data_IF_329503927440
#
_entry.id   IF_329503927440
#
_cell.length_a   1.000
_cell.length_b   1.000
_cell.length_c   1.000
_cell.angle_alpha   90.00
_cell.angle_beta   90.00
_cell.angle_gamma   90.00
#
_symmetry.space_group_name_H-M   'P 1'
#
loop_
_entity.id
_entity.type
_entity.pdbx_description
1 polymer ?
#
# COMPACT_ATOMS: atom_id res chain seq x y z
N UNK A 1 38.68 5.00 12.43
CA UNK A 1 37.60 3.89 12.14
C UNK A 1 36.48 4.97 11.87
N UNK A 2 36.37 6.23 12.72
CA UNK A 2 34.97 6.82 12.80
C UNK A 2 34.69 8.20 11.09
N UNK A 3 36.31 8.27 11.22
CA UNK A 3 36.15 8.78 9.56
C UNK A 3 36.05 8.40 8.44
N UNK A 4 36.22 6.45 8.36
CA UNK A 4 35.71 5.90 7.11
C UNK A 4 34.09 5.63 7.12
N UNK A 5 33.74 5.21 8.55
CA UNK A 5 32.72 5.30 8.86
C UNK A 5 31.54 6.48 8.36
N UNK A 6 32.05 7.61 8.44
CA UNK A 6 31.40 8.74 8.01
C UNK A 6 31.53 9.05 6.08
N UNK A 7 32.57 8.43 5.58
CA UNK A 7 32.73 8.59 4.47
C UNK A 7 32.31 6.99 3.67
N UNK A 8 31.96 6.03 4.31
CA UNK A 8 31.39 4.90 3.42
C UNK A 8 30.26 4.38 4.54
N UNK A 9 29.26 5.26 4.88
CA UNK A 9 28.01 4.76 6.18
C UNK A 9 26.91 3.67 5.21
N UNK A 10 26.89 3.47 3.95
CA UNK A 10 26.32 2.51 3.26
C UNK A 10 26.76 1.26 3.44
N UNK A 11 28.31 0.87 3.10
CA UNK A 11 28.85 0.08 3.62
C UNK A 11 28.75 -0.84 4.83
N UNK A 12 29.22 0.39 6.13
CA UNK A 12 29.01 0.32 7.43
C UNK A 12 27.92 -0.46 8.05
N UNK A 13 26.86 0.27 6.91
CA UNK A 13 25.25 -0.08 7.49
C UNK A 13 24.81 -1.71 6.92
N UNK A 14 25.39 -1.79 5.71
CA UNK A 14 24.96 -3.42 5.42
C UNK A 14 26.40 -4.17 5.95
N UNK A 15 28.09 -4.11 6.58
CA UNK A 15 28.47 -4.63 7.05
C UNK A 15 27.51 -5.08 8.63
N UNK A 16 27.22 -4.04 8.96
CA UNK A 16 26.51 -4.82 10.62
C UNK A 16 25.37 -5.02 10.31
N UNK A 17 24.59 -5.32 8.87
CA UNK A 17 23.85 -6.22 8.76
C UNK A 17 24.00 -7.61 8.50
N UNK A 18 24.91 -7.80 7.88
CA UNK A 18 25.33 -8.92 7.49
C UNK A 18 26.29 -9.63 8.77
N UNK A 19 26.83 -9.04 9.75
CA UNK A 19 27.18 -9.71 11.17
C UNK A 19 25.88 -9.95 11.92
N UNK A 20 25.05 -8.90 11.71
CA UNK A 20 23.32 -9.77 12.64
C UNK A 20 22.95 -11.23 11.87
N UNK A 21 23.24 -11.17 10.71
CA UNK A 21 22.74 -12.53 9.91
C UNK A 21 23.48 -13.45 10.63
N UNK A 22 25.03 -13.53 10.46
CA UNK A 22 26.26 -14.35 11.07
C UNK A 22 25.95 -14.75 12.51
N UNK A 23 25.81 -13.73 13.41
CA UNK A 23 25.06 -14.26 15.08
C UNK A 23 23.89 -14.87 14.95
N UNK A 24 23.12 -14.71 13.98
CA UNK A 24 21.82 -15.41 13.83
C UNK A 24 22.16 -16.92 13.28
N UNK A 25 23.55 -17.12 12.92
CA UNK A 25 23.78 -18.36 12.91
C UNK A 25 24.17 -18.42 11.22
N UNK A 26 23.19 -17.26 10.83
CA UNK A 26 23.28 -17.71 8.74
C UNK A 26 24.42 -17.59 8.31
N UNK A 27 24.66 -18.23 7.17
CA UNK A 27 25.56 -18.11 6.29
C UNK A 27 25.77 -16.70 5.24
N UNK A 28 26.89 -15.83 5.05
CA UNK A 28 27.11 -15.18 4.34
C UNK A 28 28.36 -14.97 3.39
N UNK A 29 28.03 -14.65 2.63
CA UNK A 29 29.35 -14.67 1.79
C UNK A 29 29.72 -13.16 1.18
N UNK A 30 31.03 -12.62 0.52
CA UNK A 30 31.21 -11.37 0.06
C UNK A 30 31.62 -11.66 -1.32
N UNK A 31 31.29 -11.17 -2.40
CA UNK A 31 31.84 -11.56 -3.72
C UNK A 31 31.80 -9.85 -4.16
N UNK A 32 32.58 -9.58 -4.76
CA UNK A 32 33.58 -8.17 -5.40
C UNK A 32 33.50 -7.14 -4.70
N UNK A 33 33.35 -7.42 -3.38
CA UNK A 33 32.78 -5.95 -2.29
C UNK A 33 31.73 -5.83 -1.53
N UNK A 34 30.94 -6.96 -2.42
CA UNK A 34 29.33 -7.44 -2.20
C UNK A 34 28.95 -7.88 -1.15
N UNK A 35 28.02 -7.99 0.23
CA UNK A 35 27.24 -8.70 0.92
C UNK A 35 26.35 -9.14 -0.09
N UNK A 36 26.39 -10.64 0.04
CA UNK A 36 25.33 -11.74 -0.49
C UNK A 36 24.94 -12.70 0.21
N UNK A 37 23.64 -12.80 0.09
CA UNK A 37 22.86 -13.44 1.23
C UNK A 37 21.70 -14.27 0.07
N UNK A 38 21.78 -15.75 0.13
CA UNK A 38 21.06 -16.60 -0.86
C UNK A 38 19.95 -16.45 -0.15
N UNK A 39 18.32 -16.89 -0.74
CA UNK A 39 16.87 -16.34 -0.79
C UNK A 39 16.40 -17.20 0.55
N UNK A 40 17.26 -18.56 0.46
CA UNK A 40 16.72 -19.71 1.50
C UNK A 40 17.31 -18.37 3.32
N UNK A 41 18.68 -17.94 3.22
CA UNK A 41 18.81 -16.85 4.89
C UNK A 41 17.81 -16.22 4.48
N UNK A 42 17.62 -15.23 3.55
CA UNK A 42 16.24 -14.23 3.99
C UNK A 42 15.24 -14.95 4.06
N UNK A 43 14.81 -15.65 3.55
CA UNK A 43 13.38 -16.49 4.44
C UNK A 43 13.90 -17.21 5.67
N UNK A 44 14.98 -17.50 6.47
CA UNK A 44 15.28 -17.79 7.51
C UNK A 44 14.92 -16.97 8.27
N UNK A 45 15.24 -15.55 7.93
CA UNK A 45 15.45 -13.79 8.84
C UNK A 45 14.25 -13.88 8.74
N UNK A 46 13.77 -13.92 7.56
CA UNK A 46 12.15 -13.87 7.59
C UNK A 46 11.13 -14.33 8.64
N UNK A 47 11.23 -15.93 9.04
CA UNK A 47 10.67 -16.64 9.61
C UNK A 47 10.84 -16.10 11.24
N UNK A 48 12.46 -15.89 11.81
CA UNK A 48 12.67 -15.16 12.87
C UNK A 48 11.78 -13.92 13.00
N UNK A 49 11.50 -13.11 12.40
CA UNK A 49 10.66 -11.65 12.69
C UNK A 49 9.35 -12.25 12.35
N UNK A 50 8.69 -13.03 11.29
CA UNK A 50 7.24 -13.55 12.04
C UNK A 50 7.30 -14.02 13.02
N UNK A 51 8.15 -15.16 13.89
CA UNK A 51 7.65 -15.62 15.46
C UNK A 51 7.96 -14.43 15.83
N UNK A 52 8.31 -13.64 15.82
CA UNK A 52 8.55 -12.24 16.93
C UNK A 52 7.42 -11.56 17.07
N UNK A 53 6.29 -11.37 15.58
CA UNK A 53 5.44 -10.67 15.29
C UNK A 53 4.25 -11.76 15.94
N UNK A 54 4.09 -12.95 15.82
CA UNK A 54 3.12 -13.66 16.14
C UNK A 54 3.13 -13.87 17.63
N UNK A 55 4.01 -13.36 18.55
CA UNK A 55 4.33 -13.70 19.91
C UNK A 55 3.82 -12.11 20.45
N UNK A 56 3.94 -10.92 20.06
CA UNK A 56 3.01 -9.59 20.52
C UNK A 56 2.05 -9.63 19.46
N UNK A 57 1.55 -10.34 18.45
CA UNK A 57 0.26 -10.07 17.84
C UNK A 57 0.87 -8.56 16.88
N UNK A 58 0.28 -8.79 15.57
CA UNK A 58 0.73 -7.96 14.61
C UNK A 58 -0.30 -6.31 14.90
N UNK A 59 -1.15 -6.22 15.42
CA UNK A 59 -1.95 -4.88 15.96
C UNK A 59 -1.36 -4.47 16.80
N UNK A 60 -0.60 -5.16 17.86
CA UNK A 60 0.42 -4.19 18.44
C UNK A 60 1.33 -3.67 17.91
N UNK A 61 1.78 -4.81 17.04
CA UNK A 61 3.48 -3.94 15.98
C UNK A 61 3.00 -2.99 15.57
N UNK A 62 1.85 -3.24 14.58
CA UNK A 62 1.56 -2.24 14.12
C UNK A 62 1.25 -0.56 14.43
N UNK A 63 0.44 -1.15 15.95
CA UNK A 63 0.37 0.64 17.17
C UNK A 63 1.61 1.19 16.95
N UNK A 64 2.90 0.01 17.15
CA UNK A 64 4.23 0.94 17.20
C UNK A 64 4.61 1.31 16.28
N UNK A 65 4.63 0.81 14.88
CA UNK A 65 4.54 1.72 13.74
C UNK A 65 4.04 2.39 13.61
N UNK A 66 2.72 2.72 13.59
CA UNK A 66 2.15 4.11 13.10
C UNK A 66 2.63 5.15 14.38
N UNK A 67 2.57 4.86 15.69
CA UNK A 67 2.88 5.82 16.37
C UNK A 67 4.38 6.18 15.68
N UNK A 68 5.71 5.44 15.19
CA UNK A 68 6.41 6.20 14.73
C UNK A 68 6.57 6.70 13.89
N UNK A 69 5.64 6.26 12.94
CA UNK A 69 5.34 7.22 11.51
C UNK A 69 3.91 8.37 11.79
N UNK A 70 3.29 8.21 12.54
CA UNK A 70 2.26 9.64 12.53
C UNK A 70 2.74 10.85 12.70
N UNK A 71 4.28 11.73 13.06
CA UNK A 71 4.83 12.40 12.98
C UNK A 71 4.83 13.36 11.21
N UNK A 72 5.01 12.01 10.05
CA UNK A 72 4.60 12.25 8.79
C UNK A 72 3.11 12.25 8.21
N UNK A 73 2.12 12.44 9.29
CA UNK A 73 0.75 12.09 8.73
C UNK A 73 0.47 13.54 8.21
N UNK A 74 0.07 14.20 6.94
CA UNK A 74 -0.12 15.23 6.84
C UNK A 74 -2.36 15.49 6.79
N UNK A 75 -2.70 15.55 7.38
CA UNK A 75 -4.46 16.12 8.01
C UNK A 75 -5.00 16.52 6.49
N UNK A 76 -4.72 17.24 5.62
CA UNK A 76 -5.09 18.05 4.46
C UNK A 76 -4.83 17.10 3.01
N UNK A 77 -4.23 16.31 3.62
CA UNK A 77 -4.04 15.06 2.24
C UNK A 77 -4.46 13.66 2.25
N UNK A 78 -4.84 13.82 4.26
CA UNK A 78 -4.94 12.28 4.99
C UNK A 78 -3.98 11.22 4.51
N UNK A 79 -2.60 11.41 4.73
CA UNK A 79 -1.75 10.31 3.71
C UNK A 79 -0.52 10.57 4.82
N UNK A 80 0.19 9.46 4.67
CA UNK A 80 1.53 9.52 5.55
C UNK A 80 2.52 9.67 4.51
N UNK A 81 3.48 11.04 4.70
CA UNK A 81 4.84 11.40 3.71
C UNK A 81 6.02 10.65 4.41
N UNK A 82 6.00 9.66 3.75
CA UNK A 82 6.66 8.03 3.77
C UNK A 82 7.67 8.56 2.75
N UNK A 83 8.42 9.72 2.72
CA UNK A 83 9.40 10.72 1.53
C UNK A 83 10.98 9.00 1.39
N UNK A 84 11.78 8.92 0.32
CA UNK A 84 12.12 8.32 0.27
C UNK A 84 13.51 9.13 0.99
N UNK A 85 14.45 8.87 2.24
CA UNK A 85 15.10 10.13 3.36
C UNK A 85 16.28 9.39 2.77
N UNK A 86 17.10 10.59 1.56
CA UNK A 86 18.51 10.36 1.13
C UNK A 86 19.34 10.76 2.34
N UNK A 87 20.65 10.77 2.54
CA UNK A 87 22.17 11.15 3.34
C UNK A 87 21.05 10.66 4.34
N UNK A 88 20.52 9.34 5.07
CA UNK A 88 20.32 8.97 6.09
C UNK A 88 20.92 7.69 6.63
N UNK A 89 21.96 7.81 6.39
CA UNK A 89 23.15 6.53 5.91
C UNK A 89 23.45 6.01 7.25
N UNK A 90 23.58 6.72 8.49
CA UNK A 90 23.95 6.11 10.19
C UNK A 90 22.53 5.29 10.61
N UNK A 91 21.44 5.63 9.93
CA UNK A 91 20.37 4.78 10.46
C UNK A 91 19.08 4.39 8.94
N UNK A 92 19.68 3.01 8.67
CA UNK A 92 18.90 2.31 7.86
C UNK A 92 17.44 2.47 7.99
N UNK A 93 16.59 2.71 7.46
CA UNK A 93 14.89 3.21 7.33
C UNK A 93 14.57 1.81 7.71
N UNK A 94 13.49 1.76 9.05
CA UNK A 94 12.87 0.76 9.15
C UNK A 94 11.66 0.71 7.81
N UNK A 95 11.97 -0.80 7.30
CA UNK A 95 11.09 -1.82 6.30
C UNK A 95 9.47 -1.29 6.82
N UNK A 96 8.14 -0.29 6.26
CA UNK A 96 7.62 -0.27 7.57
C UNK A 96 6.37 -0.97 6.75
N UNK A 97 6.47 -0.67 4.85
CA UNK A 97 5.36 -1.78 4.39
C UNK A 97 5.62 -3.22 4.22
N UNK A 98 7.06 -3.60 4.44
CA UNK A 98 7.22 -5.04 4.68
C UNK A 98 6.68 -5.66 6.09
N UNK A 99 7.12 -4.80 7.01
CA UNK A 99 6.56 -4.95 8.23
C UNK A 99 4.96 -5.20 8.55
N UNK A 100 4.21 -4.17 7.39
CA UNK A 100 3.30 -4.13 7.57
C UNK A 100 2.35 -5.35 6.84
N UNK A 101 2.68 -5.54 5.73
CA UNK A 101 2.48 -7.14 5.02
C UNK A 101 2.32 -8.26 6.08
N UNK A 102 3.20 -8.13 6.67
CA UNK A 102 3.89 -9.06 8.14
C UNK A 102 2.85 -9.22 9.21
N UNK A 103 2.88 -8.13 9.57
CA UNK A 103 1.47 -7.94 11.05
C UNK A 103 0.61 -8.61 10.25
N UNK A 104 -0.12 -8.44 8.98
CA UNK A 104 -1.58 -8.78 9.01
C UNK A 104 -1.62 -9.85 8.86
N UNK A 105 -0.92 -11.00 8.73
CA UNK A 105 -0.74 -12.32 8.83
C UNK A 105 -1.14 -12.95 10.35
N UNK A 106 -0.83 -12.16 11.10
CA UNK A 106 -1.11 -12.23 13.12
C UNK A 106 -1.89 -11.44 13.55
N UNK A 107 -3.05 -10.79 12.97
CA UNK A 107 -3.39 -10.14 13.59
C UNK A 107 -3.75 -9.98 15.26
N UNK A 108 -4.01 -11.07 16.18
CA UNK A 108 -4.18 -11.49 17.59
C UNK A 108 -1.98 -12.23 17.88
N UNK A 109 -1.87 -11.67 18.94
CA UNK A 109 -1.14 -12.71 19.96
C UNK A 109 -1.31 -14.52 19.70
N UNK A 110 -0.64 -14.98 19.36
CA UNK A 110 -0.43 -16.70 19.35
C UNK A 110 -0.10 -16.96 20.62
N UNK A 111 -0.02 -16.83 22.05
CA UNK A 111 0.40 -16.89 23.11
C UNK A 111 0.33 -16.26 24.18
N UNK A 112 -0.39 -16.54 25.06
CA UNK A 112 -1.11 -15.60 26.18
C UNK A 112 0.05 -14.70 27.08
N UNK A 113 0.69 -15.77 27.41
CA UNK A 113 2.09 -15.46 28.14
C UNK A 113 3.73 -15.52 27.45
N UNK A 114 4.09 -14.51 27.00
CA UNK A 114 5.70 -14.80 26.95
C UNK A 114 6.94 -14.34 27.98
N UNK A 115 7.96 -14.79 27.84
CA UNK A 115 9.32 -14.39 29.08
C UNK A 115 9.52 -12.74 28.67
N UNK A 116 9.63 -12.57 27.97
CA UNK A 116 10.57 -11.31 27.25
C UNK A 116 9.51 -10.01 27.55
N UNK A 117 10.24 -8.81 27.41
CA UNK A 117 9.34 -7.68 27.25
C UNK A 117 8.54 -7.37 26.07
N UNK A 118 7.76 -6.44 25.80
CA UNK A 118 7.12 -5.85 24.54
C UNK A 118 8.50 -5.20 23.79
N UNK A 119 9.06 -4.08 24.53
CA UNK A 119 10.66 -3.55 23.83
C UNK A 119 11.47 -3.98 23.43
N UNK A 120 11.80 -5.15 24.22
CA UNK A 120 12.72 -6.56 23.31
C UNK A 120 12.13 -7.31 22.45
N UNK A 121 11.66 -7.52 21.96
CA UNK A 121 10.76 -8.61 21.33
C UNK A 121 10.56 -7.44 19.61
N UNK A 122 10.01 -6.01 20.46
CA UNK A 122 10.01 -4.89 18.86
C UNK A 122 11.61 -4.62 18.75
N UNK A 123 12.43 -4.49 19.73
CA UNK A 123 13.72 -4.12 19.20
C UNK A 123 14.19 -5.23 18.38
N UNK A 124 13.85 -6.75 18.49
CA UNK A 124 14.56 -7.78 17.88
C UNK A 124 13.49 -7.38 16.21
N UNK A 125 12.31 -7.58 16.25
CA UNK A 125 11.65 -7.08 14.84
C UNK A 125 12.49 -6.30 14.10
N UNK A 126 12.58 -4.58 15.00
CA UNK A 126 12.83 -4.14 14.13
C UNK A 126 14.51 -3.87 13.18
N UNK A 127 15.38 -4.44 14.58
CA UNK A 127 16.81 -4.83 14.14
C UNK A 127 17.20 -5.82 12.62
N UNK A 128 16.22 -6.98 12.81
CA UNK A 128 16.39 -7.92 12.23
C UNK A 128 15.57 -7.54 10.64
N UNK A 129 14.30 -6.95 10.55
CA UNK A 129 13.24 -6.38 9.51
C UNK A 129 14.36 -5.02 8.86
N UNK A 130 15.33 -4.12 9.48
CA UNK A 130 16.28 -3.59 9.03
C UNK A 130 17.31 -4.10 8.38
N UNK A 131 18.15 -5.24 9.40
CA UNK A 131 18.86 -6.05 8.42
C UNK A 131 18.58 -6.96 7.06
N UNK A 132 17.77 -7.26 6.97
CA UNK A 132 16.81 -7.65 5.95
C UNK A 132 17.04 -7.42 4.41
N UNK A 133 16.03 -5.65 4.86
CA UNK A 133 16.20 -4.84 4.12
C UNK A 133 17.76 -4.21 3.70
N UNK A 134 18.30 -4.00 4.71
CA UNK A 134 19.78 -3.69 4.15
C UNK A 134 20.85 -4.36 3.59
N UNK A 135 20.66 -5.87 3.63
CA UNK A 135 21.45 -6.86 2.49
C UNK A 135 20.46 -6.69 1.17
N UNK A 136 19.73 -6.24 1.00
CA UNK A 136 19.16 -6.13 -0.18
C UNK A 136 19.51 -4.89 -0.71
N UNK A 137 20.07 -4.22 -0.28
CA UNK A 137 20.73 -3.05 -0.57
C UNK A 137 20.16 -1.98 -1.72
N UNK A 138 18.82 -1.67 -1.66
CA UNK A 138 18.16 -0.86 -2.66
C UNK A 138 17.58 0.37 -2.05
N UNK A 139 18.41 0.60 -0.95
CA UNK A 139 18.48 1.99 -0.33
C UNK A 139 19.03 3.30 -1.01
N UNK A 140 18.35 4.37 -1.21
CA UNK A 140 19.61 5.34 -2.60
C UNK A 140 20.42 5.88 -1.00
N UNK A 141 21.58 5.86 -1.46
CA UNK A 141 22.36 6.83 -1.08
C UNK A 141 22.19 8.41 -1.04
N UNK A 142 21.67 8.57 -2.18
CA UNK A 142 21.79 10.19 -2.46
C UNK A 142 20.67 10.45 -4.24
N UNK A 143 19.98 11.52 -3.66
CA UNK A 143 18.87 11.64 -4.93
C UNK A 143 19.91 11.46 -6.48
N UNK A 144 20.82 11.39 -6.40
CA UNK A 144 22.02 11.27 -7.97
C UNK A 144 21.65 9.85 -8.28
N UNK A 145 22.24 8.70 -7.59
CA UNK A 145 21.75 7.86 -8.30
C UNK A 145 20.76 7.34 -7.90
N UNK A 146 19.36 8.00 -8.78
CA UNK A 146 18.12 7.90 -9.21
C UNK A 146 18.04 8.80 -10.35
N UNK A 147 18.67 9.70 -10.61
CA UNK A 147 18.68 10.54 -12.32
C UNK A 147 19.47 9.97 -13.02
N UNK A 148 20.45 9.53 -12.09
CA UNK A 148 21.89 9.06 -13.47
C UNK A 148 21.98 7.58 -13.68
N UNK A 149 21.23 6.90 -14.69
CA UNK A 149 21.16 5.90 -15.20
C UNK A 149 21.21 5.62 -16.87
N UNK A 150 22.13 4.25 -16.94
CA UNK A 150 22.88 4.16 -18.40
C UNK A 150 21.90 3.11 -19.14
N UNK A 151 21.55 3.08 -20.32
CA UNK A 151 20.65 2.23 -20.83
C UNK A 151 20.82 0.73 -20.32
N UNK A 152 22.43 0.31 -20.02
CA UNK A 152 22.99 -1.34 -19.25
C UNK A 152 22.77 -1.48 -17.80
N UNK A 153 21.89 -0.14 -17.07
CA UNK A 153 21.97 -0.25 -15.48
C UNK A 153 20.77 -0.06 -15.40
N UNK A 154 19.62 0.87 -16.38
CA UNK A 154 18.30 0.85 -16.05
C UNK A 154 17.14 -0.40 -15.86
N UNK A 155 17.85 -1.81 -16.19
CA UNK A 155 17.00 -2.40 -16.16
C UNK A 155 17.23 -2.82 -14.47
N UNK A 156 18.65 -3.14 -14.00
CA UNK A 156 18.42 -3.27 -12.76
C UNK A 156 18.19 -2.52 -11.34
N UNK A 157 18.12 -1.12 -12.03
CA UNK A 157 17.77 0.09 -11.07
C UNK A 157 15.77 0.18 -10.97
N UNK A 158 15.10 -0.46 -12.02
CA UNK A 158 13.89 -0.48 -11.92
C UNK A 158 13.32 -1.68 -11.21
N UNK A 159 14.57 -3.32 -11.08
CA UNK A 159 13.89 -3.89 -10.21
C UNK A 159 14.74 -3.59 -8.79
N UNK A 160 15.30 -2.70 -8.30
CA UNK A 160 15.57 -2.14 -6.97
C UNK A 160 14.94 -1.42 -6.60
N UNK A 161 14.56 -0.39 -7.31
CA UNK A 161 13.21 0.35 -7.04
C UNK A 161 11.88 -0.20 -6.74
N UNK A 162 11.33 -1.51 -7.55
CA UNK A 162 10.46 -2.23 -7.34
C UNK A 162 10.70 -2.84 -5.69
N UNK A 163 11.93 -3.66 -5.54
CA UNK A 163 11.93 -4.02 -4.01
C UNK A 163 12.18 -3.25 -3.32
N UNK A 164 12.57 -1.88 -3.58
CA UNK A 164 12.34 -0.73 -2.45
C UNK A 164 10.91 -0.18 -2.00
N UNK A 165 9.94 -0.19 -3.48
CA UNK A 165 8.63 0.31 -2.65
C UNK A 165 7.83 -0.89 -2.09
N UNK A 166 8.31 -1.89 -2.38
CA UNK A 166 7.96 -3.54 -1.57
C UNK A 166 8.12 -3.26 -0.11
N UNK A 167 9.11 -2.87 0.25
CA UNK A 167 9.94 -2.31 1.39
C UNK A 167 9.29 -0.99 2.42
N UNK A 168 9.51 -0.31 1.30
CA UNK A 168 9.20 1.38 2.67
C UNK A 168 7.94 2.13 2.06
N UNK A 169 7.02 1.71 0.76
CA UNK A 169 6.13 2.84 0.18
C UNK A 169 4.65 1.88 0.32
N UNK A 170 4.40 2.28 1.24
CA UNK A 170 2.81 1.48 1.05
C UNK A 170 1.77 2.39 0.08
N UNK A 171 1.17 2.02 -0.45
CA UNK A 171 0.27 2.05 -1.78
C UNK A 171 -0.73 3.07 -0.71
N UNK A 172 -1.11 4.61 -0.77
CA UNK A 172 -1.64 5.09 -0.33
C UNK A 172 -2.81 6.28 -1.18
N UNK A 173 -4.03 6.45 -0.67
CA UNK A 173 -4.66 6.92 -1.16
C UNK A 173 -6.02 8.38 -0.25
N UNK A 174 -6.39 9.23 -0.53
CA UNK A 174 -6.64 9.71 0.36
C UNK A 174 -8.00 9.39 0.42
N UNK A 175 -8.65 9.00 2.41
CA UNK A 175 -10.32 8.27 2.26
C UNK A 175 -11.40 9.02 1.78
N UNK A 176 -11.11 10.44 2.16
CA UNK A 176 -12.47 11.02 1.80
C UNK A 176 -12.36 10.89 -0.03
N UNK A 177 -11.79 10.57 -0.70
CA UNK A 177 -11.70 10.64 -2.01
C UNK A 177 -12.41 8.96 -2.46
N UNK A 178 -12.87 8.07 -1.47
CA UNK A 178 -12.83 6.79 -2.09
C UNK A 178 -14.59 6.76 -2.06
N UNK A 179 -15.31 7.44 -1.42
CA UNK A 179 -16.79 7.23 -1.91
C UNK A 179 -17.15 7.56 -3.48
N UNK A 180 -16.68 9.27 -3.81
CA UNK A 180 -16.74 10.09 -4.78
C UNK A 180 -16.11 9.05 -6.06
N UNK A 181 -15.21 8.16 -6.04
CA UNK A 181 -14.16 7.45 -6.41
C UNK A 181 -15.44 5.94 -6.97
N UNK A 182 -15.63 5.44 -6.24
CA UNK A 182 -16.77 4.61 -6.10
C UNK A 182 -17.96 4.66 -7.03
N UNK A 183 -18.85 5.42 -6.26
CA UNK A 183 -19.93 6.06 -7.55
C UNK A 183 -19.64 6.04 -8.43
N UNK A 184 -18.64 7.37 -8.39
CA UNK A 184 -18.84 8.04 -9.99
C UNK A 184 -18.35 7.48 -10.71
N UNK A 185 -16.82 6.45 -10.92
CA UNK A 185 -16.34 5.46 -12.15
C UNK A 185 -17.59 4.56 -12.14
N UNK A 186 -18.27 4.07 -11.46
CA UNK A 186 -19.13 3.13 -11.87
C UNK A 186 -20.77 3.77 -11.69
N UNK A 187 -21.23 4.40 -11.68
CA UNK A 187 -22.27 4.81 -11.26
C UNK A 187 -23.51 4.60 -12.81
N UNK A 188 -22.27 4.63 -14.28
CA UNK A 188 -23.08 4.31 -15.57
C UNK A 188 -23.35 2.94 -15.31
N UNK A 189 -22.80 1.61 -14.56
CA UNK A 189 -23.03 0.72 -14.51
C UNK A 189 -23.71 -0.09 -13.86
N UNK A 190 -24.63 0.96 -12.73
CA UNK A 190 -25.03 0.88 -11.89
C UNK A 190 -25.83 -0.36 -12.21
N UNK A 191 -27.25 -0.71 -13.03
CA UNK A 191 -28.12 -1.26 -13.02
C UNK A 191 -27.24 -2.96 -13.80
N UNK A 192 -26.22 -2.87 -14.37
CA UNK A 192 -25.41 -4.48 -14.58
C UNK A 192 -24.64 -5.03 -13.70
N UNK A 193 -24.23 -3.95 -12.27
CA UNK A 193 -23.84 -4.03 -11.41
C UNK A 193 -24.71 -4.93 -10.38
N UNK A 194 -25.60 -4.17 -10.10
CA UNK A 194 -27.04 -4.87 -9.37
C UNK A 194 -27.72 -6.05 -10.01
N UNK A 195 -27.57 -6.36 -11.30
CA UNK A 195 -28.14 -7.56 -11.60
C UNK A 195 -27.28 -8.94 -11.35
N UNK A 196 -25.91 -8.41 -11.42
CA UNK A 196 -24.96 -9.58 -11.30
C UNK A 196 -24.10 -9.56 -9.67
N UNK A 197 -24.23 -8.64 -8.55
CA UNK A 197 -23.05 -8.56 -8.00
C UNK A 197 -25.06 -8.63 -6.78
N UNK A 198 -25.96 -8.26 -6.93
CA UNK A 198 -26.77 -7.56 -5.99
C UNK A 198 -26.81 -6.52 -5.26
N UNK A 199 -26.03 -5.79 -5.38
CA UNK A 199 -25.47 -4.52 -4.73
C UNK A 199 -25.36 -3.42 -5.85
N UNK A 200 -25.84 -2.41 -5.47
CA UNK A 200 -25.03 -1.10 -6.09
C UNK A 200 -23.71 -0.43 -5.98
N UNK A 201 -23.17 0.05 -7.26
CA UNK A 201 -21.93 1.06 -6.58
C UNK A 201 -22.15 1.98 -5.86
N UNK A 202 -23.52 2.73 -5.59
CA UNK A 202 -23.72 3.77 -4.84
C UNK A 202 -23.95 3.12 -3.24
N UNK A 203 -24.02 1.90 -2.82
CA UNK A 203 -23.72 1.22 -1.59
C UNK A 203 -22.79 0.89 -1.46
N UNK A 204 -22.28 0.74 -2.26
CA UNK A 204 -20.61 0.53 -2.34
C UNK A 204 -19.76 1.27 -1.83
N UNK A 205 -20.23 2.51 -2.12
CA UNK A 205 -19.46 4.12 -1.66
C UNK A 205 -20.08 4.34 -0.25
N UNK A 206 -21.04 4.18 -0.08
CA UNK A 206 -21.93 4.47 0.92
C UNK A 206 -21.30 3.70 2.41
N UNK A 207 -20.93 2.55 2.11
CA UNK A 207 -20.29 1.41 2.93
C UNK A 207 -18.96 1.67 3.08
N UNK A 208 -18.49 2.06 2.36
CA UNK A 208 -16.95 2.42 2.69
C UNK A 208 -17.10 3.49 3.20
N UNK A 209 -17.53 5.07 2.58
CA UNK A 209 -17.18 6.06 3.30
C UNK A 209 -17.71 5.81 5.07
N UNK A 210 -18.60 4.94 5.38
CA UNK A 210 -19.29 4.80 6.86
C UNK A 210 -17.96 4.49 7.55
N UNK A 211 -17.07 3.17 6.86
CA UNK A 211 -15.92 2.49 7.53
C UNK A 211 -15.11 3.46 7.87
N UNK A 212 -15.07 4.31 6.61
CA UNK A 212 -13.83 5.61 7.22
C UNK A 212 -13.81 6.70 7.54
N UNK A 213 -15.27 6.77 7.70
CA UNK A 213 -15.88 7.63 8.78
C UNK A 213 -15.84 7.23 10.29
N UNK A 214 -16.23 6.12 10.43
CA UNK A 214 -15.70 5.38 11.93
C UNK A 214 -13.91 6.02 12.45
N UNK A 215 -13.14 5.98 11.44
CA UNK A 215 -11.85 5.91 11.09
C UNK A 215 -11.07 7.07 11.15
N UNK A 216 -12.23 7.86 10.95
CA UNK A 216 -11.71 9.59 10.78
C UNK A 216 -11.04 9.93 11.94
N UNK A 217 -9.57 10.42 11.83
CA UNK A 217 -8.92 11.27 12.72
C UNK A 217 -8.00 10.21 13.80
N UNK A 218 -8.05 8.93 12.97
CA UNK A 218 -7.96 7.11 14.09
C UNK A 218 -6.35 7.36 12.99
N UNK A 219 -5.65 7.07 13.11
CA UNK A 219 -3.88 7.27 12.76
C UNK A 219 -3.47 5.27 13.18
N UNK A 220 -4.36 4.84 13.57
CA UNK A 220 -3.97 2.97 14.08
C UNK A 220 -5.47 2.05 13.61
N UNK A 221 -4.56 0.79 13.79
CA UNK A 221 -5.91 -0.14 13.57
C UNK A 221 -6.72 -0.16 14.64
N UNK A 222 -8.19 -0.22 13.98
CA UNK A 222 -9.37 -0.06 14.38
C UNK A 222 -10.46 -1.28 14.19
N UNK A 223 -10.94 -1.67 15.30
CA UNK A 223 -11.70 -2.92 15.09
C UNK A 223 -13.85 -2.14 14.86
N UNK A 224 -14.00 -2.92 14.06
CA UNK A 224 -15.29 -2.47 14.50
C UNK A 224 -16.28 -3.83 13.93
N UNK A 225 -17.70 -3.46 14.37
CA UNK A 225 -18.74 -4.45 13.97
C UNK A 225 -19.86 -4.37 12.99
N UNK A 226 -20.06 -5.40 12.23
CA UNK A 226 -21.33 -5.06 11.56
C UNK A 226 -22.17 -3.97 11.54
N UNK A 227 -22.83 -3.89 12.56
CA UNK A 227 -24.02 -3.31 13.72
C UNK A 227 -22.93 -1.82 13.74
N UNK A 228 -22.18 -1.77 14.41
CA UNK A 228 -21.67 0.44 14.20
C UNK A 228 -21.78 0.71 12.49
N UNK A 229 -21.55 -0.07 11.46
CA UNK A 229 -22.45 0.51 10.02
C UNK A 229 -23.96 1.01 10.17
N UNK A 230 -24.84 0.32 11.13
CA UNK A 230 -26.12 0.95 10.88
C UNK A 230 -26.58 2.19 10.29
N UNK A 231 -26.80 2.43 9.35
CA UNK A 231 -27.49 3.43 8.12
C UNK A 231 -29.02 3.43 8.12
N UNK A 232 -29.52 4.41 8.75
CA UNK A 232 -31.32 3.48 8.74
C UNK A 232 -31.83 4.58 7.61
N UNK A 233 -30.69 5.61 6.52
CA UNK A 233 -31.49 6.12 5.66
C UNK A 233 -31.47 5.52 4.34
N UNK A 234 -30.14 4.12 4.22
CA UNK A 234 -29.39 3.58 2.70
C UNK A 234 -30.58 2.48 2.37
N UNK A 235 -31.82 2.50 3.11
CA UNK A 235 -32.48 1.11 2.53
C UNK A 235 -31.94 -0.58 1.95
N UNK A 236 -30.35 -0.47 2.92
CA UNK A 236 -29.37 -1.70 2.38
C UNK A 236 -29.98 -2.63 3.45
N UNK A 237 -30.11 -3.62 2.69
CA UNK A 237 -30.91 -4.98 3.94
C UNK A 237 -29.11 -5.62 3.77
N UNK A 238 -29.60 -6.34 5.22
CA UNK A 238 -28.82 -7.44 5.88
C UNK A 238 -27.78 -8.41 5.11
N UNK A 239 -28.81 -8.68 3.91
CA UNK A 239 -27.92 -9.40 2.92
C UNK A 239 -27.19 -8.67 2.49
N UNK A 240 -27.56 -7.62 1.64
CA UNK A 240 -26.79 -6.61 0.72
C UNK A 240 -25.04 -6.27 1.94
N UNK A 241 -25.57 -5.69 2.76
CA UNK A 241 -24.64 -5.19 3.82
C UNK A 241 -23.75 -6.66 4.00
N UNK A 242 -23.90 -8.14 4.31
CA UNK A 242 -23.15 -9.21 4.49
C UNK A 242 -22.58 -9.12 3.25
N UNK A 243 -22.72 -9.35 1.88
CA UNK A 243 -22.20 -9.11 0.61
C UNK A 243 -21.29 -8.02 0.60
N UNK A 244 -21.71 -6.74 0.77
CA UNK A 244 -20.45 -5.92 0.49
C UNK A 244 -19.19 -6.25 1.63
N UNK A 245 -19.87 -6.50 2.83
CA UNK A 245 -18.61 -6.86 3.77
C UNK A 245 -17.68 -8.29 3.26
N UNK A 246 -18.62 -8.87 2.83
CA UNK A 246 -17.76 -9.93 2.28
C UNK A 246 -16.41 -9.44 1.07
N UNK A 247 -17.00 -8.89 0.47
CA UNK A 247 -16.07 -8.18 -0.51
C UNK A 247 -14.96 -7.85 -0.02
N UNK A 248 -15.29 -6.37 0.86
CA UNK A 248 -14.18 -5.90 1.22
C UNK A 248 -13.15 -6.37 2.47
N UNK A 249 -13.12 -7.68 2.71
CA UNK A 249 -12.98 -8.44 3.99
C UNK A 249 -12.12 -9.70 3.59
N UNK A 250 -10.91 -9.63 3.78
CA UNK A 250 -10.34 -10.95 3.54
C UNK A 250 -10.65 -11.97 4.74
N UNK A 251 -10.30 -13.52 4.59
CA UNK A 251 -10.37 -14.36 5.61
C UNK A 251 -9.13 -14.09 6.14
N UNK A 252 -8.71 -14.43 7.36
CA UNK A 252 -7.54 -14.38 7.99
C UNK A 252 -6.19 -15.76 7.49
N UNK A 253 -7.35 -17.13 6.98
CA UNK A 253 -6.91 -18.55 6.29
C UNK A 253 -6.17 -17.97 5.31
N UNK A 254 -6.27 -16.67 4.31
CA UNK A 254 -6.10 -17.01 3.02
C UNK A 254 -5.32 -15.52 3.04
N UNK A 255 -4.74 -14.72 3.89
CA UNK A 255 -4.44 -13.30 4.20
C UNK A 255 -2.74 -13.45 3.81
N UNK A 256 -1.95 -12.82 3.38
CA UNK A 256 -0.46 -12.70 2.90
C UNK A 256 0.24 -14.42 3.27
N UNK A 257 -0.39 -15.20 2.95
CA UNK A 257 0.26 -16.79 3.90
C UNK A 257 1.29 -16.93 2.97
N UNK A 258 1.67 -16.54 1.63
CA UNK A 258 2.98 -16.87 1.27
C UNK A 258 4.14 -15.49 1.23
N UNK A 259 3.69 -14.44 1.35
CA UNK A 259 4.11 -13.49 1.62
C UNK A 259 5.19 -13.60 2.62
N UNK A 260 6.64 -13.88 2.26
CA UNK A 260 7.47 -13.64 3.77
C UNK A 260 9.06 -12.59 3.36
N UNK A 261 9.28 -12.64 1.94
CA UNK A 261 10.17 -11.47 1.64
C UNK A 261 9.55 -10.19 0.47
N UNK A 262 9.83 -9.28 0.67
CA UNK A 262 9.75 -8.77 -0.42
C UNK A 262 9.46 -8.84 -1.93
N UNK A 263 10.31 -9.90 -2.76
CA UNK A 263 9.99 -10.55 -4.27
C UNK A 263 8.95 -11.41 -4.12
N UNK A 264 8.46 -11.64 -2.78
CA UNK A 264 7.06 -12.63 -2.72
C UNK A 264 5.96 -11.53 -3.30
N UNK A 265 5.97 -10.89 -3.28
CA UNK A 265 4.68 -9.65 -3.92
C UNK A 265 4.12 -9.85 -5.35
N UNK A 266 5.08 -10.10 -6.13
CA UNK A 266 4.70 -10.83 -7.61
C UNK A 266 4.06 -11.99 -7.58
N UNK A 267 3.85 -12.63 -6.59
CA UNK A 267 3.51 -14.29 -7.09
C UNK A 267 2.44 -14.21 -6.02
N UNK A 268 1.54 -13.20 -4.95
CA UNK A 268 0.78 -13.12 -4.50
C UNK A 268 -0.60 -12.63 -5.52
N UNK A 269 -1.10 -13.80 -5.76
CA UNK A 269 -2.55 -13.45 -6.70
C UNK A 269 -3.67 -13.65 -6.05
N UNK A 270 -4.01 -14.39 -4.87
CA UNK A 270 -5.14 -14.05 -4.25
C UNK A 270 -4.33 -14.02 -2.60
N UNK A 271 -5.65 -13.22 -2.00
CA UNK A 271 -5.23 -13.04 -0.39
C UNK A 271 -4.09 -11.83 0.34
N UNK A 272 -3.96 -10.91 -1.25
CA UNK A 272 -2.64 -10.21 -1.03
C UNK A 272 -3.82 -8.82 -0.29
N UNK A 273 -2.98 -8.51 1.18
CA UNK A 273 -3.44 -7.50 1.91
C UNK A 273 -3.93 -6.07 0.95
N UNK A 274 -3.56 -6.06 -0.10
CA UNK A 274 -3.82 -3.99 -0.71
C UNK A 274 -4.99 -4.41 -1.60
N UNK A 275 -5.48 -6.18 -1.85
CA UNK A 275 -6.71 -6.13 -2.81
C UNK A 275 -7.80 -6.28 -1.88
N UNK A 276 -7.83 -5.93 -0.30
CA UNK A 276 -9.29 -5.89 0.43
C UNK A 276 -8.75 -4.70 1.46
N UNK A 277 -9.92 -3.84 1.89
CA UNK A 277 -9.29 -3.07 3.02
C UNK A 277 -9.75 -3.91 4.39
N UNK A 278 -10.25 -4.53 4.74
CA UNK A 278 -10.63 -4.95 5.75
C UNK A 278 -10.09 -6.15 5.98
N UNK A 279 -9.51 -7.39 7.27
CA UNK A 279 -9.70 -8.28 7.37
C UNK A 279 -10.70 -8.91 8.64
N UNK A 280 -11.45 -10.11 8.20
CA UNK A 280 -12.73 -10.28 9.19
C UNK A 280 -11.84 -10.90 10.61
N UNK A 281 -11.93 -11.22 11.83
CA UNK A 281 -11.10 -11.24 12.69
C UNK A 281 -12.40 -12.28 13.25
N UNK A 282 -13.49 -12.05 13.17
CA UNK A 282 -14.86 -13.21 13.63
C UNK A 282 -15.70 -12.66 13.01
N UNK A 283 -16.65 -13.64 12.67
CA UNK A 283 -18.23 -13.75 12.27
C UNK A 283 -18.58 -12.22 11.95
N UNK A 284 -18.47 -11.31 12.82
CA UNK A 284 -18.73 -10.01 13.04
C UNK A 284 -17.96 -8.60 13.41
N UNK A 285 -16.80 -8.67 13.20
CA UNK A 285 -15.50 -8.28 13.49
C UNK A 285 -14.54 -7.83 12.24
N UNK A 286 -14.61 -7.27 12.05
CA UNK A 286 -13.67 -6.22 11.10
C UNK A 286 -12.61 -5.61 11.85
N UNK A 287 -11.32 -5.41 11.06
CA UNK A 287 -10.03 -4.86 11.02
C UNK A 287 -10.16 -3.87 9.94
N UNK A 288 -9.56 -2.71 10.15
CA UNK A 288 -8.72 -1.55 9.66
C UNK A 288 -7.80 -1.23 9.99
N UNK A 289 -6.83 -1.10 8.98
CA UNK A 289 -5.24 -1.04 9.46
C UNK A 289 -4.73 0.58 10.18
N UNK A 290 -5.05 1.02 8.60
CA UNK A 290 -5.58 3.05 8.18
C UNK A 290 -5.99 3.12 7.45
N UNK A 291 -6.51 3.88 7.12
CA UNK A 291 -7.69 4.56 6.50
C UNK A 291 -6.74 4.96 5.28
N UNK A 292 -6.01 5.63 5.41
CA UNK A 292 -4.85 6.46 4.03
C UNK A 292 -4.36 4.64 3.54
N UNK A 293 -4.22 3.76 4.08
CA UNK A 293 -3.20 2.93 3.71
C UNK A 293 -3.73 1.96 3.04
N UNK A 294 -5.40 1.59 3.48
CA UNK A 294 -6.50 0.57 3.07
C UNK A 294 -7.25 1.36 2.20
N UNK A 295 -7.31 2.81 1.87
CA UNK A 295 -8.23 3.46 1.08
C UNK A 295 -8.28 2.89 -0.49
N UNK A 296 -7.10 2.61 -1.40
CA UNK A 296 -6.77 2.08 -2.42
C UNK A 296 -7.56 0.73 -2.55
N UNK A 297 -7.67 -0.30 -1.23
CA UNK A 297 -8.20 -1.68 -1.55
C UNK A 297 -9.62 -1.54 -1.65
N UNK A 298 -10.37 -0.63 -1.35
CA UNK A 298 -11.73 -0.56 -1.70
C UNK A 298 -12.34 -0.59 -2.95
N UNK A 299 -11.40 0.85 -3.93
CA UNK A 299 -11.59 0.34 -5.36
C UNK A 299 -11.28 -0.62 -5.85
N UNK A 300 -10.32 -1.32 -5.53
CA UNK A 300 -9.30 -2.73 -6.17
C UNK A 300 -10.37 -3.92 -5.43
N UNK A 301 -11.21 -3.89 -4.44
CA UNK A 301 -12.03 -4.95 -4.02
C UNK A 301 -13.51 -5.52 -5.04
N UNK A 302 -13.97 -3.72 -5.50
CA UNK A 302 -14.97 -3.74 -6.32
C UNK A 302 -14.91 -3.93 -8.25
N UNK A 303 -13.63 -3.64 -8.00
CA UNK A 303 -13.27 -3.87 -9.48
C UNK A 303 -12.83 -5.52 -9.75
N UNK A 304 -12.51 -6.03 -8.57
CA UNK A 304 -12.13 -7.47 -8.91
C UNK A 304 -13.11 -7.67 -9.19
N UNK A 305 -14.29 -8.15 -7.91
CA UNK A 305 -15.91 -8.58 -7.96
C UNK A 305 -16.15 -8.22 -9.73
N UNK A 306 -15.93 -7.05 -9.97
CA UNK A 306 -16.68 -6.58 -11.46
C UNK A 306 -16.28 -7.37 -12.45
N UNK A 307 -14.89 -7.49 -12.75
CA UNK A 307 -13.95 -8.65 -13.60
C UNK A 307 -14.15 -9.76 -13.36
N UNK A 308 -14.93 -10.52 -12.17
CA UNK A 308 -15.02 -11.72 -11.92
C UNK A 308 -16.22 -12.29 -12.34
N UNK A 309 -17.06 -11.34 -12.42
CA UNK A 309 -18.36 -11.77 -12.48
C UNK A 309 -18.83 -11.30 -14.21
N UNK A 310 -17.83 -10.79 -14.72
CA UNK A 310 -17.84 -10.15 -16.18
C UNK A 310 -19.04 -9.05 -16.21
N UNK A 311 -18.97 -8.29 -15.65
CA UNK A 311 -19.53 -7.31 -15.42
C UNK A 311 -20.01 -6.07 -16.40
N UNK A 312 -18.16 -5.66 -17.02
CA UNK A 312 -17.86 -4.99 -17.95
C UNK A 312 -17.17 -6.26 -19.02
N UNK A 313 -17.45 -5.96 -20.28
CA UNK A 313 -17.47 -7.05 -21.41
C UNK A 313 -15.78 -6.39 -22.07
N UNK A 314 -15.91 -4.95 -22.20
CA UNK A 314 -14.60 -4.30 -22.33
C UNK A 314 -13.97 -3.53 -21.15
N UNK A 315 -12.16 -3.49 -21.40
CA UNK A 315 -11.46 -2.71 -20.33
C UNK A 315 -11.06 -1.33 -20.84
N UNK A 316 -11.84 -0.87 -21.91
CA UNK A 316 -11.90 0.48 -22.39
C UNK A 316 -13.31 1.01 -21.57
N UNK A 317 -14.43 0.39 -21.44
CA UNK A 317 -15.39 1.03 -20.71
C UNK A 317 -15.18 1.75 -19.59
N UNK A 318 -14.38 1.53 -18.40
CA UNK A 318 -13.86 1.78 -16.86
C UNK A 318 -12.62 3.62 -17.82
N UNK A 319 -12.58 3.21 -18.34
CA UNK A 319 -11.23 4.62 -18.34
C UNK A 319 -11.74 5.87 -19.21
N UNK A 320 -12.64 5.64 -20.20
CA UNK A 320 -13.90 6.22 -20.19
C UNK A 320 -14.30 7.24 -19.24
N UNK A 321 -15.18 6.52 -18.44
CA UNK A 321 -15.44 6.85 -16.82
C UNK A 321 -15.06 7.68 -16.16
N UNK A 322 -13.84 7.12 -15.97
CA UNK A 322 -12.92 7.41 -14.61
C UNK A 322 -12.52 8.75 -15.67
N UNK A 323 -12.32 9.20 -17.04
CA UNK A 323 -12.19 10.79 -17.45
C UNK A 323 -13.06 11.69 -17.39
N UNK A 324 -14.37 11.20 -17.74
CA UNK A 324 -15.59 11.64 -17.57
C UNK A 324 -15.87 12.17 -15.84
N UNK A 325 -15.64 11.80 -14.94
CA UNK A 325 -15.61 11.56 -13.70
C UNK A 325 -14.81 12.94 -13.28
N UNK A 326 -13.42 12.45 -13.97
CA UNK A 326 -12.23 13.70 -13.51
C UNK A 326 -12.77 14.86 -14.07
N UNK A 327 -12.83 15.26 -15.23
CA UNK A 327 -13.44 16.56 -15.92
C UNK A 327 -14.77 16.80 -15.56
N UNK A 328 -15.80 16.50 -14.98
CA UNK A 328 -16.38 16.81 -14.09
C UNK A 328 -16.23 17.44 -12.30
N UNK A 329 -15.44 16.92 -11.91
CA UNK A 329 -14.76 17.22 -10.65
C UNK A 329 -13.84 18.46 -10.85
N UNK A 330 -13.08 18.38 -12.15
CA UNK A 330 -12.54 20.43 -11.87
C UNK A 330 -14.01 21.49 -12.93
N UNK A 331 -14.39 20.87 -13.40
CA UNK A 331 -15.41 21.64 -13.92
C UNK A 331 -16.51 22.44 -12.04
N UNK A 332 -16.71 21.08 -11.34
CA UNK A 332 -17.37 21.50 -10.10
C UNK A 332 -16.61 22.22 -9.75
N UNK A 333 -15.48 22.75 -9.63
CA UNK A 333 -14.32 23.43 -8.97
C UNK A 333 -14.36 24.73 -9.78
N UNK A 334 -15.09 24.98 -10.73
CA UNK A 334 -15.15 26.10 -12.07
C UNK A 334 -13.47 26.26 -12.67
N UNK A 335 -13.00 25.04 -12.65
CA UNK A 335 -11.88 25.32 -13.41
C UNK A 335 -12.20 24.51 -14.71
N UNK A 336 -11.73 25.25 -16.25
CA UNK A 336 -11.78 24.89 -17.36
C UNK A 336 -10.89 24.00 -17.76
N UNK A 337 -11.24 22.69 -18.14
CA UNK A 337 -10.47 21.95 -18.96
C UNK A 337 -10.73 21.94 -20.38
N UNK A 338 -10.22 21.44 -20.95
CA UNK A 338 -9.76 20.83 -22.49
C UNK A 338 -9.62 19.47 -22.82
N UNK A 339 -10.03 18.73 -23.12
CA UNK A 339 -9.57 17.35 -23.69
C UNK A 339 -10.08 16.82 -25.07
N UNK A 340 -8.62 15.52 -25.37
CA UNK A 340 -9.44 15.63 -26.84
C UNK A 340 -8.03 15.88 -27.84
N UNK A 341 -8.05 15.89 -28.69
CA UNK A 341 -6.88 16.54 -29.50
C UNK A 341 -6.71 17.87 -29.28
N UNK A 342 -5.50 18.52 -29.01
CA UNK A 342 -4.96 19.93 -28.87
C UNK A 342 -4.42 20.60 -29.69
N UNK A 343 -3.76 21.32 -30.14
CA UNK A 343 -2.95 21.87 -31.29
C UNK A 343 -3.59 22.29 -32.67
N UNK A 344 -4.09 23.05 -33.13
CA UNK A 344 -4.67 23.45 -34.12
C UNK A 344 -4.62 24.60 -34.79
N UNK A 345 -2.84 24.80 -35.44
CA UNK A 345 -2.80 25.32 -36.13
C UNK A 345 -2.56 25.57 -37.43
N UNK A 346 -3.19 26.03 -38.33
CA UNK A 346 -3.43 25.63 -39.50
C UNK A 346 -2.63 24.59 -40.33
N UNK A 347 -3.79 23.71 -40.59
CA UNK A 347 -3.24 22.75 -41.60
C UNK A 347 -2.71 20.91 -41.13
N UNK A 348 -1.81 21.08 -39.78
CA UNK A 348 -1.54 20.11 -39.54
C UNK A 348 -2.46 18.76 -38.74
N UNK A 349 -3.16 17.71 -39.10
CA UNK A 349 -4.31 16.89 -38.04
C UNK A 349 -2.98 16.16 -37.45
N UNK A 350 -3.05 17.06 -36.05
CA UNK A 350 -2.89 17.27 -34.69
C UNK A 350 -2.98 15.49 -34.00
N UNK A 351 -1.73 14.44 -33.84
CA UNK A 351 -1.86 13.19 -33.75
C UNK A 351 -1.68 13.26 -31.95
N UNK A 352 -1.97 14.09 -31.53
CA UNK A 352 -1.68 14.42 -30.08
C UNK A 352 -2.87 14.04 -29.00
N UNK A 353 -3.60 13.11 -28.96
CA UNK A 353 -4.45 12.82 -27.48
C UNK A 353 -4.06 13.62 -26.60
N UNK A 354 -4.75 14.36 -25.67
CA UNK A 354 -4.77 14.86 -24.25
C UNK A 354 -6.10 14.56 -23.29
N UNK A 355 -5.76 14.13 -22.28
CA UNK A 355 -6.59 13.41 -21.67
C UNK A 355 -7.56 14.84 -20.72
N UNK A 356 -6.47 15.78 -20.13
CA UNK A 356 -6.96 17.46 -19.95
C UNK A 356 -6.13 18.00 -19.91
N UNK A 357 -6.29 19.41 -20.51
CA UNK A 357 -5.35 20.36 -20.53
C UNK A 357 -6.21 21.52 -19.15
N UNK A 358 -5.43 21.85 -18.60
CA UNK A 358 -6.06 23.46 -18.20
C UNK A 358 -5.17 24.62 -18.78
N UNK A 359 -5.64 25.37 -19.12
CA UNK A 359 -5.16 26.55 -19.70
C UNK A 359 -5.56 27.76 -18.55
N UNK A 360 -4.60 28.18 -17.79
CA UNK A 360 -4.94 29.78 -17.28
C UNK A 360 -3.82 30.35 -17.86
N UNK A 361 -4.12 31.89 -17.03
CA UNK A 361 -3.20 33.32 -17.87
C UNK A 361 -1.89 33.38 -17.98
N UNK A 362 -0.96 31.91 -16.91
CA UNK A 362 0.13 32.23 -17.08
C UNK A 362 1.03 30.79 -17.64
N UNK A 363 0.09 29.72 -17.19
CA UNK A 363 0.15 28.36 -17.96
C UNK A 363 -0.39 27.59 -18.71
N UNK A 364 0.20 26.47 -19.29
CA UNK A 364 -0.82 25.21 -20.05
C UNK A 364 -0.10 23.95 -18.94
N UNK A 365 -1.27 23.48 -18.05
CA UNK A 365 -1.00 22.31 -17.76
C UNK A 365 -1.51 21.17 -17.81
N UNK A 366 -0.66 19.87 -18.96
CA UNK A 366 -0.87 18.67 -19.10
C UNK A 366 -1.56 17.66 -18.56
N UNK A 367 -2.16 16.72 -18.16
CA UNK A 367 -2.60 16.23 -17.20
C UNK A 367 -2.64 14.85 -18.05
N UNK A 368 -1.67 13.59 -18.40
CA UNK A 368 -1.97 12.46 -18.77
C UNK A 368 -2.05 11.34 -17.95
#
# INVERSE_FOLDING_TARGET
>A
MEDLERLYPRHFSISKSANLFQVEGFHVDVQDGRVIIGEYQARQMADLIEADIRLLGGIEVLRKIFQLIEPNFNTQQERYHLVRKFNNVNHPSIPFNYLLNLCVKYPRKSVPIFVDSFENIWSRIRERSIALASVLDVEPDSQFTLLFHSPDTIAQFLQELAIYDNLFCPTQLRPSDVPKMLEGFFSTYSERIRQKLDYTPKQAATIAGKILDLAKNKLCPMTFRSQDLNIPETQISKDEMDKLLSMYSHSLSNLNVDFKIPQDIAKLSEGYFHSKPLIRTDDDSYLLIAPSICAPAFYEALVSEIREKAVLTNHNELGAEIEKFIKSEFLNRKIKVISGKYGNTKGQKSTNEIDLLIETSKALIFLK
#
